data_IF_826630005061
#
_entry.id   IF_826630005061
#
_cell.length_a   1.000
_cell.length_b   1.000
_cell.length_c   1.000
_cell.angle_alpha   90.00
_cell.angle_beta   90.00
_cell.angle_gamma   90.00
#
_symmetry.space_group_name_H-M   'P 1'
#
loop_
_entity.id
_entity.type
_entity.pdbx_description
1 polymer ?
#
# COMPACT_ATOMS: atom_id res chain seq x y z
N UNK A 1 -9.24 11.65 11.40
CA UNK A 1 -9.98 10.00 10.81
C UNK A 1 -10.88 9.73 10.92
N UNK A 2 -11.55 9.10 9.93
CA UNK A 2 -12.64 8.52 10.36
C UNK A 2 -12.52 7.24 10.41
N UNK A 3 -13.45 6.17 10.94
CA UNK A 3 -13.46 5.09 11.03
C UNK A 3 -13.26 4.16 9.53
N UNK A 4 -14.46 5.19 8.98
CA UNK A 4 -14.51 4.21 7.31
C UNK A 4 -12.97 4.52 6.73
N UNK A 5 -11.85 5.67 6.55
CA UNK A 5 -11.06 5.83 5.84
C UNK A 5 -10.31 4.83 6.62
N UNK A 6 -9.92 4.40 8.01
CA UNK A 6 -9.11 3.31 8.37
C UNK A 6 -9.50 2.07 8.00
N UNK A 7 -10.91 1.74 8.01
CA UNK A 7 -11.45 0.46 7.60
C UNK A 7 -11.05 0.47 5.90
N UNK A 8 -10.96 1.17 5.19
CA UNK A 8 -10.33 1.56 4.21
C UNK A 8 -8.57 1.06 3.61
N UNK A 9 -7.98 1.14 4.75
CA UNK A 9 -6.74 1.36 4.28
C UNK A 9 -6.28 -0.34 4.74
N UNK A 10 -6.91 -0.55 6.32
CA UNK A 10 -7.02 -2.03 6.62
C UNK A 10 -7.37 -3.24 5.23
N UNK A 11 -8.64 -2.89 4.90
CA UNK A 11 -9.11 -3.51 3.62
C UNK A 11 -7.79 -3.61 2.61
N UNK A 12 -7.33 -2.72 2.16
CA UNK A 12 -6.21 -2.46 0.74
C UNK A 12 -4.78 -3.56 1.45
N UNK A 13 -4.59 -3.36 2.90
CA UNK A 13 -3.54 -4.27 3.40
C UNK A 13 -4.04 -5.64 3.54
N UNK A 14 -5.14 -6.11 3.86
CA UNK A 14 -5.42 -7.55 3.97
C UNK A 14 -5.90 -8.38 2.63
N UNK A 15 -5.96 -7.42 1.55
CA UNK A 15 -6.47 -7.58 0.26
C UNK A 15 -4.93 -7.93 -0.32
N UNK A 16 -4.29 -7.22 -0.30
CA UNK A 16 -2.39 -7.04 -0.92
C UNK A 16 -2.30 -8.52 -0.51
N UNK A 17 -2.63 -8.68 1.02
CA UNK A 17 -1.78 -9.62 1.63
C UNK A 17 -2.32 -10.86 0.82
N UNK A 18 -3.56 -10.70 0.71
CA UNK A 18 -4.14 -12.11 -0.14
C UNK A 18 -4.50 -12.46 -1.37
N UNK A 19 -3.24 -11.42 -2.21
CA UNK A 19 -3.28 -11.17 -3.64
C UNK A 19 -4.51 -11.08 -4.71
N UNK A 20 -5.42 -11.12 -3.31
CA UNK A 20 -6.86 -10.22 -4.42
C UNK A 20 -7.02 -8.38 -5.01
N UNK A 21 -5.81 -9.01 -6.38
CA UNK A 21 -5.39 -7.12 -6.63
C UNK A 21 -7.31 -6.75 -6.98
N UNK A 22 -8.35 -7.31 -7.75
CA UNK A 22 -9.61 -6.40 -7.62
C UNK A 22 -9.92 -5.85 -6.84
N UNK A 23 -9.67 -6.60 -5.34
CA UNK A 23 -10.29 -5.41 -4.14
C UNK A 23 -9.20 -4.70 -3.35
N UNK A 24 -7.79 -4.95 -3.49
CA UNK A 24 -7.32 -3.78 -3.35
C UNK A 24 -7.40 -2.29 -4.32
N UNK A 25 -7.32 -2.80 -5.37
CA UNK A 25 -7.74 -1.59 -6.23
C UNK A 25 -9.45 -0.44 -6.48
N UNK A 26 -9.93 -1.44 -6.04
CA UNK A 26 -11.65 -0.79 -5.33
C UNK A 26 -11.53 -0.49 -4.15
N UNK A 27 -10.19 0.15 -3.86
CA UNK A 27 -10.17 1.20 -2.24
C UNK A 27 -9.61 2.44 -2.98
N UNK A 28 -9.14 2.56 -4.44
CA UNK A 28 -8.64 3.34 -5.09
C UNK A 28 -9.36 4.45 -6.06
N UNK A 29 -8.69 5.64 -5.86
CA UNK A 29 -9.23 6.15 -7.06
C UNK A 29 -8.86 5.41 -8.60
N UNK A 30 -9.39 5.91 -9.71
CA UNK A 30 -9.24 5.07 -10.82
C UNK A 30 -8.26 5.96 -11.05
N UNK A 31 -7.57 7.38 -11.00
CA UNK A 31 -6.55 7.86 -11.21
C UNK A 31 -5.25 7.63 -10.27
N UNK A 32 -5.57 6.81 -9.23
CA UNK A 32 -4.97 6.89 -7.78
C UNK A 32 -2.94 7.20 -8.43
N UNK A 33 -2.06 7.58 -7.74
CA UNK A 33 -1.04 7.52 -7.75
C UNK A 33 -0.24 6.91 -6.77
N UNK A 34 0.87 6.15 -7.15
CA UNK A 34 1.30 5.21 -6.27
C UNK A 34 2.63 5.22 -6.09
N UNK A 35 3.50 5.56 -5.09
CA UNK A 35 4.71 5.14 -4.74
C UNK A 35 5.48 3.81 -4.99
N UNK A 36 6.66 3.75 -5.78
CA UNK A 36 7.06 2.53 -6.05
C UNK A 36 8.06 2.40 -4.67
N UNK A 37 8.14 1.20 -4.73
CA UNK A 37 8.97 0.51 -3.16
C UNK A 37 10.16 0.46 -3.07
N UNK A 38 10.83 -0.28 -4.15
CA UNK A 38 12.13 -0.51 -4.56
C UNK A 38 12.86 0.26 -5.59
N UNK A 39 12.07 1.09 -5.87
CA UNK A 39 13.05 2.04 -7.07
C UNK A 39 12.08 3.83 -6.90
N UNK A 40 12.76 4.22 -7.75
CA UNK A 40 12.22 5.29 -7.56
C UNK A 40 10.95 6.05 -9.02
N UNK A 41 9.86 7.14 -8.18
CA UNK A 41 8.91 7.34 -9.20
C UNK A 41 7.72 6.80 -9.05
N UNK A 42 6.76 6.80 -9.64
CA UNK A 42 5.24 6.35 -9.27
C UNK A 42 4.70 5.85 -10.21
N UNK A 43 3.44 4.90 -10.12
CA UNK A 43 2.63 4.35 -11.15
C UNK A 43 1.67 5.30 -10.84
N UNK A 44 0.59 5.11 -11.89
CA UNK A 44 -0.67 6.21 -11.62
C UNK A 44 -1.91 4.51 -12.39
N UNK A 45 -2.78 4.98 -11.89
CA UNK A 45 -4.22 4.40 -12.07
C UNK A 45 -4.36 2.87 -11.90
N UNK A 46 -5.80 1.93 -12.05
CA UNK A 46 -5.66 0.79 -11.58
C UNK A 46 -4.94 -0.24 -12.48
N UNK A 47 -4.53 -0.09 -14.03
CA UNK A 47 -4.28 -1.04 -14.84
C UNK A 47 -2.48 -1.29 -14.52
N UNK A 48 -1.87 0.08 -14.00
CA UNK A 48 -0.29 -0.31 -14.08
C UNK A 48 -0.32 -0.83 -12.42
N UNK A 49 -1.09 -0.06 -11.66
CA UNK A 49 -0.78 -0.86 -10.21
C UNK A 49 -1.00 -2.40 -10.41
N UNK A 50 -2.43 -2.88 -11.22
CA UNK A 50 -2.15 -4.62 -11.20
C UNK A 50 -1.16 -5.01 -11.98
N UNK A 51 -0.60 -4.15 -13.07
CA UNK A 51 0.63 -4.75 -13.61
C UNK A 51 1.89 -5.02 -12.77
N UNK A 52 2.01 -3.85 -12.18
CA UNK A 52 3.21 -3.42 -11.24
C UNK A 52 3.34 -4.23 -10.26
N UNK A 53 2.19 -5.20 -9.45
CA UNK A 53 2.15 -5.86 -8.45
C UNK A 53 2.14 -7.45 -9.12
N UNK A 54 1.29 -7.79 -10.03
CA UNK A 54 1.27 -8.99 -10.71
C UNK A 54 2.81 -9.41 -10.68
N UNK A 55 4.06 -8.36 -11.58
CA UNK A 55 4.99 -9.12 -11.64
C UNK A 55 6.01 -8.96 -10.48
N UNK A 56 5.99 -8.26 -9.23
CA UNK A 56 6.39 -8.03 -8.35
C UNK A 56 6.32 -9.27 -7.37
N UNK A 57 4.75 -10.03 -7.36
CA UNK A 57 4.46 -11.13 -6.95
C UNK A 57 5.40 -12.37 -7.43
N UNK A 58 5.58 -12.48 -8.93
CA UNK A 58 6.00 -13.27 -8.98
C UNK A 58 7.37 -13.60 -9.44
N UNK A 59 7.82 -12.59 -8.37
CA UNK A 59 9.56 -12.64 -7.96
C UNK A 59 9.46 -12.58 -6.63
N UNK A 60 9.09 -12.41 -5.86
CA UNK A 60 8.96 -11.95 -4.22
C UNK A 60 7.64 -12.00 -3.42
N UNK A 61 7.58 -12.37 -2.11
CA UNK A 61 6.32 -13.27 -1.59
C UNK A 61 6.31 -11.63 -0.58
N UNK A 62 6.01 -10.82 -0.77
CA UNK A 62 5.70 -9.82 0.53
C UNK A 62 4.28 -9.55 1.07
N UNK A 63 4.48 -9.18 2.88
CA UNK A 63 3.59 -9.07 3.32
C UNK A 63 3.91 -7.80 4.11
N UNK A 64 2.76 -6.99 4.15
CA UNK A 64 2.32 -5.42 4.62
C UNK A 64 1.31 -6.16 6.25
N UNK A 65 1.30 -5.11 7.13
CA UNK A 65 0.56 -4.86 7.93
C UNK A 65 0.51 -3.84 8.50
N UNK A 66 -0.46 -3.37 8.65
CA UNK A 66 -0.22 -1.50 9.40
C UNK A 66 -0.63 -2.31 10.77
N UNK A 67 0.36 -1.00 11.57
CA UNK A 67 0.61 -1.72 13.15
C UNK A 67 0.18 -0.09 13.81
N UNK A 68 0.23 1.39 13.13
CA UNK A 68 -0.19 2.36 13.81
C UNK A 68 -0.76 3.36 12.73
N UNK A 69 -1.47 4.43 13.15
CA UNK A 69 -2.65 5.15 12.37
C UNK A 69 -2.08 6.45 13.06
N UNK A 70 -1.29 7.71 12.11
CA UNK A 70 -1.55 8.91 12.59
C UNK A 70 -2.08 10.00 11.69
N UNK A 71 -3.07 10.63 11.98
CA UNK A 71 -3.84 11.45 11.46
C UNK A 71 -2.93 12.89 11.05
N UNK A 72 -2.28 13.68 10.08
CA UNK A 72 -1.57 14.47 9.43
C UNK A 72 -3.03 15.91 9.87
N UNK A 73 -2.43 17.16 10.37
CA UNK A 73 -3.67 18.13 10.16
C UNK A 73 -4.03 18.66 9.06
N UNK A 74 -3.21 18.36 8.18
CA UNK A 74 -3.77 18.78 6.63
C UNK A 74 -4.21 17.52 5.60
N UNK A 75 -4.78 16.59 6.63
CA UNK A 75 -6.10 15.60 6.14
C UNK A 75 -5.10 14.19 5.49
N UNK A 76 -3.93 14.21 5.46
CA UNK A 76 -3.81 13.00 5.11
C UNK A 76 -3.10 11.52 6.35
N UNK A 77 -3.08 10.35 6.22
CA UNK A 77 -3.03 9.64 6.76
C UNK A 77 -1.55 9.20 6.92
N UNK A 78 -0.74 8.92 7.96
CA UNK A 78 0.18 8.40 8.28
C UNK A 78 0.16 6.50 8.57
N UNK A 79 0.58 5.87 8.11
CA UNK A 79 0.37 4.39 8.35
C UNK A 79 1.82 3.92 8.67
N UNK A 80 2.00 3.37 9.81
CA UNK A 80 2.88 2.74 10.48
C UNK A 80 3.02 0.99 9.71
N UNK A 81 3.96 0.95 8.91
CA UNK A 81 3.86 -0.39 8.19
C UNK A 81 4.48 -1.23 8.55
N UNK A 82 4.88 -2.54 8.87
CA UNK A 82 5.37 -3.68 9.19
C UNK A 82 5.55 -4.49 8.04
N UNK A 83 7.02 -4.33 7.29
CA UNK A 83 6.87 -4.92 5.96
C UNK A 83 7.66 -6.67 5.95
N UNK A 84 7.36 -6.97 5.56
CA UNK A 84 8.24 -8.95 5.31
C UNK A 84 8.08 -8.97 4.08
N UNK A 85 9.70 -9.39 3.24
CA UNK A 85 9.56 -9.68 2.08
C UNK A 85 10.73 -10.53 1.98
N UNK A 86 9.63 -11.88 1.51
CA UNK A 86 10.59 -13.28 1.88
C UNK A 86 10.69 -13.41 -0.14
N UNK A 87 11.96 -14.35 -0.42
CA UNK A 87 11.47 -14.57 -1.96
C UNK A 87 10.82 -15.75 -1.89
N UNK A 88 10.77 -16.68 -3.10
CA UNK A 88 9.86 -17.68 -3.78
C UNK A 88 10.24 -18.92 -2.67
N UNK A 89 11.31 -18.81 -2.37
CA UNK A 89 11.79 -19.96 -1.49
C UNK A 89 11.75 -20.04 -0.06
N UNK A 90 10.90 -18.85 0.68
CA UNK A 90 10.52 -18.80 1.55
C UNK A 90 11.54 -17.93 2.75
N UNK A 91 12.92 -17.30 1.88
CA UNK A 91 14.07 -16.79 2.72
C UNK A 91 13.60 -15.47 3.11
N UNK A 92 13.80 -14.76 3.89
CA UNK A 92 13.91 -13.50 4.16
C UNK A 92 14.89 -12.70 3.77
N UNK A 93 14.47 -11.26 2.66
CA UNK A 93 14.70 -10.49 2.13
C UNK A 93 14.85 -9.31 2.94
N UNK A 94 13.75 -8.91 3.91
CA UNK A 94 13.33 -7.60 4.25
C UNK A 94 12.93 -8.28 5.44
N UNK A 95 12.87 -7.12 6.62
CA UNK A 95 12.12 -7.26 7.87
C UNK A 95 12.25 -5.43 8.45
N UNK A 96 11.24 -5.36 8.06
CA UNK A 96 11.30 -3.59 9.12
C UNK A 96 10.41 -3.02 8.86
N UNK A 97 10.52 -1.17 9.01
CA UNK A 97 9.56 -0.53 9.52
C UNK A 97 9.44 0.28 8.12
N UNK A 98 8.09 0.93 7.67
CA UNK A 98 7.68 1.98 6.53
C UNK A 98 6.95 3.07 7.20
N UNK A 99 6.65 4.30 6.43
CA UNK A 99 5.26 4.72 6.43
C UNK A 99 4.90 5.00 5.54
N UNK A 100 3.59 4.90 5.35
CA UNK A 100 2.86 5.09 3.76
C UNK A 100 1.85 6.39 4.24
N UNK A 101 2.00 7.14 3.79
CA UNK A 101 1.39 8.65 3.55
C UNK A 101 0.12 8.69 2.46
N UNK A 102 -1.13 8.57 3.02
CA UNK A 102 -2.32 8.19 2.27
C UNK A 102 -2.85 9.63 2.19
N UNK A 103 -3.34 9.98 0.90
CA UNK A 103 -4.93 11.26 0.66
C UNK A 103 -5.38 10.30 0.14
N UNK A 104 -6.76 11.05 0.20
CA UNK A 104 -8.20 10.47 0.12
C UNK A 104 -9.19 11.29 -0.90
N UNK A 105 -9.76 10.93 -1.82
CA UNK A 105 -10.49 12.07 -2.32
C UNK A 105 -11.98 10.75 -2.50
N UNK A 106 -13.19 11.79 -2.23
CA UNK A 106 -14.74 10.59 -2.33
C UNK A 106 -14.32 9.23 -1.54
N UNK A 107 -13.23 9.34 -0.25
CA UNK A 107 -13.63 8.19 0.00
C UNK A 107 -12.63 7.04 -0.55
N UNK A 108 -12.14 7.43 -1.06
CA UNK A 108 -10.90 6.52 -1.80
C UNK A 108 -9.74 7.03 -1.56
N UNK A 109 -8.66 6.18 -2.00
CA UNK A 109 -7.55 6.63 -1.97
C UNK A 109 -7.20 7.42 -3.32
N UNK A 110 -6.42 8.18 -2.64
CA UNK A 110 -6.20 9.22 -4.04
C UNK A 110 -4.52 9.20 -4.36
N UNK A 111 -3.39 8.92 -3.07
CA UNK A 111 -2.06 8.92 -3.38
C UNK A 111 -1.53 8.16 -2.14
N UNK A 112 -0.16 7.76 -2.36
CA UNK A 112 0.45 6.62 -1.45
C UNK A 112 1.56 7.69 -1.52
N UNK A 113 2.26 7.83 -0.68
CA UNK A 113 3.86 8.27 -0.71
C UNK A 113 4.34 7.54 0.53
N UNK A 114 5.84 6.88 0.53
CA UNK A 114 6.55 6.12 1.10
C UNK A 114 7.76 7.75 1.73
N UNK A 115 7.71 7.18 3.30
CA UNK A 115 8.34 7.44 3.78
C UNK A 115 9.12 7.05 4.69
N UNK A 116 10.55 6.70 4.87
CA UNK A 116 11.39 5.97 5.51
C UNK A 116 11.10 6.71 7.20
N UNK A 117 11.16 5.63 8.20
CA UNK A 117 10.78 5.41 9.91
C UNK A 117 12.18 6.39 10.34
#
# INVERSE_FOLDING_TARGET
MTTQLKDLIKKAYAAFNERDIDKVVSTMQANVQWSKAWEAGYIRGHEEIKEYWTRQWKEINPNVEPVGFTERHNGAVEVDVHQKFKDLHGNFMFDGMVKHIYTFENGLIKTMEIEPV
#
